data_IF_012454988491
#
_entry.id   IF_012454988491
#
_cell.length_a   1.000
_cell.length_b   1.000
_cell.length_c   1.000
_cell.angle_alpha   90.00
_cell.angle_beta   90.00
_cell.angle_gamma   90.00
#
_symmetry.space_group_name_H-M   'P 1'
#
loop_
_entity.id
_entity.type
_entity.pdbx_description
1 polymer ?
#
# COMPACT_ATOMS: atom_id res chain seq x y z
N UNK A 1 5.88 61.22 -18.37
CA UNK A 1 5.99 59.20 -18.86
C UNK A 1 7.09 58.48 -18.18
N UNK A 2 6.35 58.28 -16.97
CA UNK A 2 7.19 57.20 -15.66
C UNK A 2 7.38 56.00 -16.08
N UNK A 3 8.76 55.50 -16.62
CA UNK A 3 9.16 54.28 -17.30
C UNK A 3 8.81 53.32 -15.83
N UNK A 4 7.98 52.57 -15.85
CA UNK A 4 8.07 51.34 -14.73
C UNK A 4 8.79 50.22 -15.20
N UNK A 5 9.63 50.17 -14.04
CA UNK A 5 11.45 49.36 -13.69
C UNK A 5 10.29 47.89 -13.36
N UNK A 6 10.43 47.01 -13.91
CA UNK A 6 10.25 45.16 -13.72
C UNK A 6 11.03 45.04 -12.80
N UNK A 7 10.48 44.38 -11.56
CA UNK A 7 11.32 43.52 -10.47
C UNK A 7 11.75 42.43 -11.43
N UNK A 8 13.25 42.34 -10.31
CA UNK A 8 14.07 41.45 -10.89
C UNK A 8 13.60 40.00 -10.93
N UNK A 9 13.62 39.10 -11.71
CA UNK A 9 12.86 37.76 -12.00
C UNK A 9 13.85 36.68 -10.39
N UNK A 10 13.37 35.94 -9.77
CA UNK A 10 13.25 35.07 -8.45
C UNK A 10 14.91 34.61 -9.41
N UNK A 11 16.17 34.76 -9.02
CA UNK A 11 17.32 33.91 -9.01
C UNK A 11 17.10 32.52 -8.45
N UNK A 12 17.46 31.46 -9.08
CA UNK A 12 17.15 29.92 -8.23
C UNK A 12 18.48 29.60 -7.81
N UNK A 13 18.90 29.04 -6.42
CA UNK A 13 20.16 29.35 -5.71
C UNK A 13 20.76 28.05 -6.29
N UNK A 14 21.85 29.05 -6.37
CA UNK A 14 22.89 28.19 -7.10
C UNK A 14 23.28 26.85 -6.38
N UNK A 15 23.66 25.64 -6.90
CA UNK A 15 23.61 24.44 -6.55
C UNK A 15 24.79 24.90 -5.23
N UNK A 16 25.43 25.07 -4.04
CA UNK A 16 26.38 25.28 -3.74
C UNK A 16 26.37 23.50 -2.68
N UNK A 17 27.85 22.77 -2.82
CA UNK A 17 27.92 21.61 -2.21
C UNK A 17 26.64 21.14 -0.91
N UNK A 18 26.05 20.58 -1.18
CA UNK A 18 25.15 20.67 0.22
C UNK A 18 25.20 19.07 0.44
N UNK A 19 25.18 18.28 1.45
CA UNK A 19 24.94 17.29 1.75
C UNK A 19 23.83 16.22 0.90
N UNK A 20 24.01 15.49 0.46
CA UNK A 20 23.16 14.77 -0.61
C UNK A 20 22.14 14.36 0.78
N UNK A 21 20.96 15.13 0.30
CA UNK A 21 19.38 14.85 1.16
C UNK A 21 19.32 13.29 1.46
N UNK A 22 19.42 12.85 2.93
CA UNK A 22 19.54 11.01 3.31
C UNK A 22 18.31 11.24 2.78
N UNK A 23 18.22 9.79 1.64
CA UNK A 23 17.37 9.25 1.24
C UNK A 23 17.25 8.00 1.63
N UNK A 24 17.57 7.25 2.47
CA UNK A 24 16.87 6.22 3.20
C UNK A 24 16.52 5.90 4.65
N UNK A 25 15.74 5.07 5.43
CA UNK A 25 15.56 4.75 6.89
C UNK A 25 15.93 3.77 7.31
N UNK A 26 16.14 3.61 8.92
CA UNK A 26 16.40 2.55 9.23
C UNK A 26 15.15 2.42 10.17
N UNK A 27 15.40 0.51 9.59
CA UNK A 27 14.01 -0.33 10.17
C UNK A 27 14.52 -0.89 11.44
N UNK A 28 13.28 -1.26 11.83
CA UNK A 28 13.32 -1.71 13.37
C UNK A 28 14.12 -3.05 13.36
N UNK A 29 14.29 -3.60 12.75
CA UNK A 29 15.24 -4.60 12.26
C UNK A 29 16.77 -4.42 12.01
N UNK A 30 16.85 -3.20 12.23
CA UNK A 30 18.35 -2.96 12.33
C UNK A 30 18.81 -2.15 10.38
N UNK A 31 18.28 -2.73 9.68
CA UNK A 31 17.99 -2.73 8.55
C UNK A 31 18.89 -0.77 7.96
N UNK A 32 18.87 -0.92 7.16
CA UNK A 32 19.20 0.55 6.53
C UNK A 32 18.29 0.49 5.08
N UNK A 33 17.42 1.05 4.62
CA UNK A 33 16.84 0.98 3.71
C UNK A 33 16.81 2.05 2.57
N UNK A 34 17.16 2.02 1.70
CA UNK A 34 17.34 3.04 0.97
C UNK A 34 16.46 3.08 -0.25
N UNK A 35 15.65 4.29 0.06
CA UNK A 35 13.83 4.68 -1.24
C UNK A 35 14.82 4.67 -2.55
N UNK A 36 15.88 5.28 -3.07
CA UNK A 36 15.66 5.59 -4.19
C UNK A 36 17.09 4.29 -5.45
N UNK A 37 17.17 3.81 -4.14
CA UNK A 37 18.16 2.00 -4.99
C UNK A 37 17.45 1.00 -3.57
N UNK A 38 16.50 0.57 -3.42
CA UNK A 38 16.40 -0.44 -2.47
C UNK A 38 16.94 -1.36 -2.85
N UNK A 39 17.39 -2.44 -2.10
CA UNK A 39 18.02 -3.49 -1.94
C UNK A 39 17.33 -4.62 -1.16
N UNK A 40 17.22 -5.67 -2.22
CA UNK A 40 16.37 -6.80 -1.72
C UNK A 40 16.69 -7.72 -0.27
N UNK A 41 18.06 -7.47 -0.40
CA UNK A 41 18.90 -7.77 1.13
C UNK A 41 18.22 -6.86 2.22
N UNK A 42 18.00 -5.81 2.33
CA UNK A 42 17.34 -4.76 3.31
C UNK A 42 15.66 -5.00 4.07
N UNK A 43 15.32 -5.53 3.03
CA UNK A 43 13.67 -5.94 3.03
C UNK A 43 13.70 -7.39 3.96
N UNK A 44 13.16 -6.75 4.84
CA UNK A 44 12.54 -7.92 6.07
C UNK A 44 10.83 -8.07 6.41
N UNK A 45 10.49 -9.23 6.76
CA UNK A 45 9.06 -9.31 7.00
C UNK A 45 8.64 -8.67 7.99
N UNK A 46 9.68 -8.55 9.22
CA UNK A 46 9.23 -7.89 10.23
C UNK A 46 8.58 -6.76 10.59
N UNK A 47 9.80 -6.14 9.38
CA UNK A 47 9.41 -4.43 9.43
C UNK A 47 8.06 -4.42 8.10
N UNK A 48 7.69 -5.17 7.63
CA UNK A 48 6.84 -4.74 6.42
C UNK A 48 5.57 -5.00 7.73
N UNK A 49 5.31 -6.35 7.76
CA UNK A 49 4.20 -6.49 8.66
C UNK A 49 3.97 -5.03 10.32
N UNK A 50 5.15 -4.93 10.80
CA UNK A 50 4.85 -4.19 11.68
C UNK A 50 4.76 -2.39 11.42
N UNK A 51 4.99 -2.26 10.29
CA UNK A 51 4.85 -0.65 9.28
C UNK A 51 3.10 -1.22 9.17
N UNK A 52 3.08 -1.82 8.23
CA UNK A 52 1.62 -2.19 7.61
C UNK A 52 0.36 -1.94 8.72
N UNK A 53 0.99 -2.52 9.98
CA UNK A 53 -0.16 -2.89 11.00
C UNK A 53 -0.50 -1.02 11.41
N UNK A 54 0.44 -0.21 11.42
CA UNK A 54 0.57 1.31 12.02
C UNK A 54 0.01 2.16 11.02
N UNK A 55 0.29 1.60 9.35
CA UNK A 55 -0.39 2.76 8.47
C UNK A 55 -1.98 2.54 8.59
N UNK A 56 -2.58 3.84 8.28
CA UNK A 56 -4.23 4.08 8.53
C UNK A 56 -4.41 4.04 7.36
N UNK A 57 -5.24 3.03 6.97
CA UNK A 57 -6.05 3.76 5.38
C UNK A 57 -6.95 4.93 5.96
N UNK A 58 -7.73 5.31 4.54
CA UNK A 58 -8.61 6.53 4.87
C UNK A 58 -8.06 7.32 5.69
N UNK A 59 -6.61 7.76 5.88
CA UNK A 59 -6.39 8.43 6.39
C UNK A 59 -6.49 8.87 8.18
N UNK A 60 -6.92 7.58 8.65
CA UNK A 60 -7.74 7.01 9.88
C UNK A 60 -9.47 7.53 9.96
N UNK A 61 -9.95 7.84 8.69
CA UNK A 61 -10.92 7.91 8.84
C UNK A 61 -12.14 7.23 9.26
N UNK A 62 -12.36 6.46 9.84
CA UNK A 62 -12.76 4.72 9.63
C UNK A 62 -13.02 4.77 10.95
N UNK A 63 -14.42 4.01 10.71
CA UNK A 63 -15.54 3.64 12.24
C UNK A 63 -14.60 2.44 12.98
N UNK A 64 -14.66 2.80 14.05
CA UNK A 64 -14.19 1.35 15.17
C UNK A 64 -13.48 2.48 16.05
N UNK A 65 -12.94 1.50 16.92
CA UNK A 65 -12.08 1.79 18.33
C UNK A 65 -10.90 1.93 18.18
N UNK A 66 -10.25 1.33 16.76
CA UNK A 66 -8.68 1.25 16.13
C UNK A 66 -8.76 2.06 14.87
N UNK A 67 -7.54 2.14 14.51
CA UNK A 67 -7.27 2.72 12.81
C UNK A 67 -7.52 1.09 11.85
N UNK A 68 -8.14 1.68 10.73
CA UNK A 68 -8.34 0.33 9.90
C UNK A 68 -6.73 0.06 8.87
N UNK A 69 -5.81 -0.95 9.18
CA UNK A 69 -4.68 -0.62 8.79
C UNK A 69 -4.45 -1.57 7.54
N UNK A 70 -3.64 -0.98 6.61
CA UNK A 70 -3.12 -1.37 5.49
C UNK A 70 -2.70 -3.03 5.64
N UNK A 71 -2.27 -3.46 6.36
CA UNK A 71 -2.08 -4.84 7.00
C UNK A 71 -3.11 -5.53 6.97
N UNK A 72 -4.28 -5.25 7.46
CA UNK A 72 -6.03 -5.65 7.55
C UNK A 72 -6.11 -5.56 5.55
N UNK A 73 -6.49 -4.57 5.73
CA UNK A 73 -6.57 -4.19 3.91
C UNK A 73 -6.55 -5.55 3.22
N UNK A 74 -4.75 -5.77 2.85
CA UNK A 74 -4.14 -6.62 2.39
C UNK A 74 -4.24 -7.95 2.49
N UNK A 75 -5.10 -8.28 4.02
CA UNK A 75 -5.55 -9.68 4.13
C UNK A 75 -6.76 -10.04 3.39
N UNK A 76 -7.69 -8.41 3.70
CA UNK A 76 -8.99 -8.53 3.09
C UNK A 76 -9.01 -8.80 1.16
N UNK A 77 -7.88 -8.06 0.55
CA UNK A 77 -7.50 -7.90 -0.92
C UNK A 77 -7.53 -9.47 -1.37
N UNK A 78 -6.00 -10.40 -0.11
CA UNK A 78 -6.18 -11.56 -0.54
C UNK A 78 -7.08 -12.39 -0.41
N UNK A 79 -7.85 -12.43 0.74
CA UNK A 79 -9.19 -13.17 0.70
C UNK A 79 -10.48 -12.48 -0.30
N UNK A 80 -10.69 -11.96 -1.05
CA UNK A 80 -11.26 -11.41 -2.13
C UNK A 80 -10.76 -11.88 -3.41
N UNK A 81 -9.49 -11.62 -4.00
CA UNK A 81 -8.73 -12.19 -4.92
C UNK A 81 -8.69 -13.89 -4.84
N UNK A 82 -8.82 -14.56 -3.80
CA UNK A 82 -9.09 -16.05 -3.90
C UNK A 82 -10.13 -16.47 -3.90
N UNK A 83 -11.43 -15.74 -3.48
CA UNK A 83 -12.68 -16.44 -3.28
C UNK A 83 -13.17 -15.81 -4.98
N UNK A 84 -12.50 -14.77 -5.62
CA UNK A 84 -12.29 -14.84 -7.24
C UNK A 84 -11.97 -15.40 -8.18
N UNK A 85 -10.69 -16.10 -7.50
CA UNK A 85 -9.88 -17.28 -8.08
C UNK A 85 -9.64 -18.41 -7.05
N UNK A 86 -9.93 -19.03 -7.02
CA UNK A 86 -10.17 -20.52 -5.54
C UNK A 86 -8.61 -21.16 -6.12
N UNK A 87 -8.18 -21.49 -7.82
CA UNK A 87 -6.88 -22.17 -7.58
C UNK A 87 -5.61 -21.07 -8.00
N UNK A 88 -5.99 -19.80 -7.63
CA UNK A 88 -4.89 -19.14 -7.70
C UNK A 88 -3.63 -19.85 -7.11
N UNK A 89 -2.95 -19.79 -7.50
CA UNK A 89 -1.75 -20.70 -6.26
C UNK A 89 -0.70 -19.51 -5.69
N UNK A 90 0.48 -20.20 -5.19
CA UNK A 90 0.79 -19.62 -3.92
C UNK A 90 1.69 -18.20 -4.04
N UNK A 91 2.17 -18.30 -5.24
CA UNK A 91 3.12 -17.09 -5.56
C UNK A 91 2.01 -15.67 -5.77
N UNK A 92 1.04 -16.29 -6.27
CA UNK A 92 -0.24 -15.18 -6.78
C UNK A 92 -0.77 -14.79 -5.64
N UNK A 93 -0.99 -15.46 -4.81
CA UNK A 93 -1.48 -14.99 -3.42
C UNK A 93 -0.55 -14.43 -2.79
N UNK A 94 0.47 -14.52 -3.07
CA UNK A 94 1.89 -13.99 -2.00
C UNK A 94 1.79 -12.44 -2.58
N UNK A 95 1.94 -12.50 -3.88
CA UNK A 95 1.86 -11.17 -4.86
C UNK A 95 0.56 -10.35 -4.30
N UNK A 96 -0.45 -10.43 -4.04
CA UNK A 96 -1.97 -10.40 -3.33
C UNK A 96 -1.32 -10.00 -2.43
N UNK A 97 -0.43 -10.41 -1.75
CA UNK A 97 -0.43 -9.84 0.05
C UNK A 97 0.15 -8.69 0.12
N UNK A 98 1.20 -8.75 -0.96
CA UNK A 98 2.36 -7.65 -0.31
C UNK A 98 1.84 -6.62 -1.86
N UNK A 99 0.61 -6.32 -2.49
CA UNK A 99 0.38 -5.55 -3.24
C UNK A 99 0.65 -4.16 -2.88
N UNK A 100 0.46 -3.65 -1.71
CA UNK A 100 0.66 -2.31 -0.70
C UNK A 100 1.97 -2.41 0.33
N UNK A 101 2.58 -3.24 -0.10
CA UNK A 101 3.77 -3.88 1.14
C UNK A 101 4.93 -2.24 1.06
N UNK A 102 4.93 -1.80 -0.13
CA UNK A 102 6.16 -0.17 0.09
C UNK A 102 5.45 0.25 1.05
N UNK A 103 4.08 0.77 1.06
CA UNK A 103 3.34 1.70 2.30
C UNK A 103 3.67 1.32 3.83
N UNK A 104 4.59 0.08 4.20
CA UNK A 104 5.33 0.37 5.30
C UNK A 104 6.29 1.51 5.42
N UNK A 105 7.00 1.94 4.76
CA UNK A 105 7.94 3.22 4.84
C UNK A 105 7.54 4.47 4.06
N UNK A 106 6.55 4.19 3.15
CA UNK A 106 6.10 5.98 2.70
C UNK A 106 4.56 6.24 3.00
N UNK A 107 3.84 5.52 3.41
CA UNK A 107 2.36 5.30 4.26
C UNK A 107 1.58 5.14 2.70
N UNK A 108 -0.12 4.97 3.49
CA UNK A 108 -0.78 4.78 2.40
C UNK A 108 -1.44 6.36 2.20
N UNK A 109 -1.24 6.47 0.77
CA UNK A 109 -1.61 7.79 0.27
C UNK A 109 -3.02 7.68 -0.54
N UNK A 110 -3.73 8.65 -0.26
CA UNK A 110 -5.30 8.38 -0.75
C UNK A 110 -4.79 8.96 -2.14
N UNK A 111 -5.83 8.14 -3.48
CA UNK A 111 -5.60 8.61 -4.74
C UNK A 111 -5.97 9.96 -5.00
N UNK A 112 -6.41 10.69 -4.89
CA UNK A 112 -6.55 12.40 -4.85
C UNK A 112 -4.88 13.43 -4.52
N UNK A 113 -4.72 12.92 -3.49
CA UNK A 113 -3.14 13.06 -3.19
C UNK A 113 -1.80 12.49 -3.71
N UNK A 114 -2.47 11.39 -4.58
CA UNK A 114 -1.25 10.86 -5.30
C UNK A 114 -1.51 11.33 -6.84
N UNK A 115 -2.69 11.71 -7.07
CA UNK A 115 -3.13 12.49 -8.17
C UNK A 115 -2.05 13.76 -8.08
N UNK A 116 -2.13 14.58 -7.24
CA UNK A 116 -1.18 16.10 -7.15
C UNK A 116 0.31 15.61 -7.14
N UNK A 117 1.15 14.67 -6.39
CA UNK A 117 2.52 14.32 -6.24
C UNK A 117 2.87 13.81 -7.60
N UNK A 118 1.99 13.14 -8.51
CA UNK A 118 2.44 12.75 -9.49
C UNK A 118 3.68 11.39 -9.36
N UNK A 119 4.12 11.33 -10.64
CA UNK A 119 5.26 10.29 -10.88
C UNK A 119 6.02 9.95 -10.12
N UNK A 120 6.81 10.60 -9.77
CA UNK A 120 7.90 10.93 -8.77
C UNK A 120 7.30 9.74 -7.40
N UNK A 121 6.23 10.14 -7.22
CA UNK A 121 6.17 9.01 -5.92
C UNK A 121 5.78 7.61 -6.51
N UNK A 122 5.21 7.39 -7.62
CA UNK A 122 5.10 6.03 -8.28
C UNK A 122 6.04 5.71 -8.88
N UNK A 123 7.38 6.10 -8.57
CA UNK A 123 8.76 5.91 -9.20
C UNK A 123 9.21 5.44 -7.86
N UNK A 124 9.20 5.88 -7.15
CA UNK A 124 9.84 5.17 -5.46
C UNK A 124 8.79 3.98 -5.08
N UNK A 125 7.74 3.66 -5.40
CA UNK A 125 6.48 2.99 -4.88
C UNK A 125 6.95 1.43 -5.86
N UNK A 126 7.12 1.27 -6.85
CA UNK A 126 7.95 0.48 -7.86
C UNK A 126 8.97 0.09 -7.71
N UNK A 127 10.05 1.02 -7.01
CA UNK A 127 11.26 0.11 -7.08
C UNK A 127 11.06 -0.23 -5.56
N UNK A 128 10.36 -0.43 -4.36
CA UNK A 128 10.23 -0.68 -3.46
C UNK A 128 9.29 -1.87 -3.70
N UNK A 129 8.12 -1.99 -4.27
CA UNK A 129 7.56 -3.13 -4.95
C UNK A 129 8.67 -4.20 -5.27
N UNK A 130 9.46 -3.85 -6.28
CA UNK A 130 10.04 -4.72 -6.89
C UNK A 130 11.26 -5.63 -6.52
N UNK A 131 11.96 -4.05 -5.14
CA UNK A 131 12.76 -5.30 -4.36
C UNK A 131 11.96 -5.96 -3.36
N UNK A 132 10.60 -5.50 -2.62
CA UNK A 132 10.46 -6.98 -1.96
C UNK A 132 9.27 -7.83 -2.66
N UNK A 133 9.31 -7.85 -3.78
CA UNK A 133 9.35 -9.07 -4.62
C UNK A 133 10.67 -10.14 -4.73
N UNK A 134 11.55 -9.46 -5.16
CA UNK A 134 12.69 -10.46 -5.20
C UNK A 134 12.95 -10.89 -4.21
N UNK A 135 13.06 -10.11 -3.00
CA UNK A 135 13.36 -10.62 -1.82
C UNK A 135 12.40 -12.18 -1.57
N UNK A 136 10.95 -12.17 -1.51
CA UNK A 136 10.25 -13.30 -1.53
C UNK A 136 9.91 -14.00 -2.69
N UNK A 137 11.41 -14.16 -3.77
CA UNK A 137 10.64 -14.93 -4.69
C UNK A 137 10.15 -14.77 -6.12
N UNK A 138 9.52 -13.56 -5.63
CA UNK A 138 8.37 -12.96 -6.92
C UNK A 138 8.90 -12.40 -8.22
N UNK A 139 8.68 -12.10 -9.38
CA UNK A 139 9.32 -11.56 -10.09
C UNK A 139 9.36 -10.06 -10.22
N UNK A 140 10.04 -9.28 -10.26
CA UNK A 140 10.18 -7.82 -10.29
C UNK A 140 8.94 -7.16 -11.11
N UNK A 141 8.90 -7.55 -12.11
CA UNK A 141 6.86 -7.59 -12.68
C UNK A 141 6.53 -8.61 -12.63
N UNK A 142 5.11 -8.64 -12.29
CA UNK A 142 4.10 -9.44 -12.10
C UNK A 142 3.52 -9.64 -13.58
N UNK A 143 2.84 -10.66 -14.13
CA UNK A 143 2.41 -10.74 -15.42
C UNK A 143 1.09 -9.99 -15.20
N UNK A 144 0.54 -9.44 -16.63
CA UNK A 144 -0.36 -8.30 -16.49
C UNK A 144 -1.80 -9.09 -15.93
N UNK A 145 -2.30 -10.65 -15.94
CA UNK A 145 -3.38 -11.11 -15.68
C UNK A 145 -3.16 -10.57 -14.07
N UNK A 146 -2.18 -11.24 -13.59
CA UNK A 146 -2.12 -11.15 -12.24
C UNK A 146 -1.85 -9.53 -11.43
N UNK A 147 -1.27 -8.65 -12.13
CA UNK A 147 -1.80 -6.84 -11.98
C UNK A 147 -3.26 -7.05 -12.25
N UNK A 148 -4.23 -7.20 -13.19
CA UNK A 148 -5.60 -6.70 -13.15
C UNK A 148 -6.23 -7.98 -11.86
N UNK A 149 -5.78 -8.81 -12.00
CA UNK A 149 -6.47 -9.48 -10.44
C UNK A 149 -6.34 -8.73 -9.31
N UNK A 150 -5.01 -8.28 -8.95
CA UNK A 150 -5.01 -7.13 -7.78
C UNK A 150 -5.43 -6.50 -7.75
N UNK A 151 -5.51 -5.53 -8.74
CA UNK A 151 -6.16 -4.24 -9.02
C UNK A 151 -8.08 -4.23 -8.76
N UNK A 152 -8.34 -5.36 -9.59
CA UNK A 152 -9.57 -5.88 -9.09
C UNK A 152 -10.26 -5.89 -7.55
N UNK A 153 -9.12 -6.73 -7.30
CA UNK A 153 -9.29 -7.19 -5.73
C UNK A 153 -9.40 -6.10 -4.59
N UNK A 154 -8.39 -5.27 -4.70
CA UNK A 154 -7.98 -3.98 -4.25
C UNK A 154 -9.35 -2.98 -4.28
N UNK A 155 -9.88 -2.78 -5.70
CA UNK A 155 -11.03 -2.26 -5.79
C UNK A 155 -12.36 -2.48 -5.15
N UNK A 156 -12.45 -3.70 -5.06
CA UNK A 156 -13.35 -4.48 -4.79
C UNK A 156 -13.56 -4.40 -2.79
N UNK A 157 -11.94 -4.33 -2.69
CA UNK A 157 -11.91 -3.80 -0.96
C UNK A 157 -12.43 -2.41 -0.37
N UNK A 158 -11.53 -1.68 -1.63
CA UNK A 158 -12.04 -0.47 -1.28
C UNK A 158 -13.32 0.00 -1.60
N UNK A 159 -14.25 -0.69 -2.03
CA UNK A 159 -15.86 -0.46 -2.07
C UNK A 159 -16.20 -0.70 -0.43
N UNK A 160 -15.95 -2.12 -0.56
CA UNK A 160 -16.24 -2.98 1.15
C UNK A 160 -16.00 -1.22 2.62
N UNK A 161 -14.57 -1.18 1.90
CA UNK A 161 -14.30 -0.02 3.05
C UNK A 161 -15.14 1.44 3.34
N UNK A 162 -14.83 1.83 2.09
CA UNK A 162 -15.75 2.75 2.21
C UNK A 162 -17.21 3.10 2.23
N UNK A 163 -17.93 1.72 2.19
CA UNK A 163 -19.71 1.68 2.34
C UNK A 163 -19.38 1.30 4.14
N UNK A 164 -18.34 0.27 4.70
CA UNK A 164 -18.62 -0.31 6.07
C UNK A 164 -17.93 0.67 7.00
N UNK A 165 -17.00 1.56 6.07
CA UNK A 165 -15.61 1.48 7.24
C UNK A 165 -15.69 3.26 6.85
N UNK A 166 -15.82 3.68 6.00
CA UNK A 166 -15.26 5.38 5.44
C UNK A 166 -16.73 5.97 5.61
N UNK A 167 -18.24 6.04 5.89
CA UNK A 167 -19.03 6.21 6.08
C UNK A 167 -19.93 6.77 4.54
N UNK A 168 -19.21 6.35 3.46
CA UNK A 168 -19.93 6.12 1.96
C UNK A 168 -21.47 5.47 1.62
N UNK A 169 -22.21 6.16 1.10
CA UNK A 169 -23.42 5.61 0.80
C UNK A 169 -23.24 4.64 -0.56
N UNK A 170 -24.08 3.36 -0.65
CA UNK A 170 -23.75 2.87 -1.70
C UNK A 170 -23.64 3.56 -3.64
N UNK A 171 -24.65 4.53 -3.48
CA UNK A 171 -24.71 5.08 -4.66
C UNK A 171 -23.27 6.25 -4.67
N UNK A 172 -22.89 6.62 -4.09
CA UNK A 172 -20.89 7.14 -4.23
C UNK A 172 -20.31 6.25 -4.28
N UNK A 173 -20.10 5.24 -3.82
CA UNK A 173 -19.01 4.23 -3.85
C UNK A 173 -19.28 3.53 -5.05
N UNK A 174 -20.22 2.92 -5.61
CA UNK A 174 -20.22 2.74 -7.13
C UNK A 174 -19.29 3.63 -8.02
N UNK A 175 -19.81 4.82 -7.89
CA UNK A 175 -19.16 6.07 -8.53
C UNK A 175 -17.87 6.08 -8.52
N UNK A 176 -16.91 5.99 -7.88
CA UNK A 176 -15.29 5.72 -7.69
C UNK A 176 -14.93 4.36 -7.77
N UNK A 177 -15.60 3.12 -6.79
CA UNK A 177 -14.72 2.38 -7.01
C UNK A 177 -16.19 0.94 -7.68
N UNK A 178 -16.58 1.35 -8.21
CA UNK A 178 -17.66 0.57 -8.92
C UNK A 178 -18.47 -0.75 -8.10
N UNK A 179 -19.12 -1.76 -9.50
CA UNK A 179 -20.26 -2.12 -8.97
C UNK A 179 -19.76 -3.25 -7.38
N UNK A 180 -20.36 -3.10 -6.33
CA UNK A 180 -20.08 -3.92 -5.44
C UNK A 180 -19.41 -5.54 -5.57
N UNK A 181 -18.84 -6.10 -4.96
CA UNK A 181 -18.35 -7.39 -5.43
C UNK A 181 -18.93 -8.48 -4.71
N UNK A 182 -19.09 -9.61 -5.13
CA UNK A 182 -19.39 -10.31 -4.77
C UNK A 182 -18.85 -11.30 -3.62
N UNK A 183 -19.34 -11.62 -2.48
CA UNK A 183 -18.43 -11.78 -0.95
C UNK A 183 -19.18 -12.74 0.06
N UNK A 184 -19.04 -13.09 0.53
CA UNK A 184 -19.35 -14.39 1.67
C UNK A 184 -19.53 -13.27 2.49
N UNK A 185 -20.51 -13.92 4.13
CA UNK A 185 -20.79 -13.03 4.94
C UNK A 185 -19.39 -13.40 6.08
N UNK A 186 -18.86 -13.90 5.87
CA UNK A 186 -17.80 -14.45 6.33
C UNK A 186 -16.63 -13.39 6.62
N UNK A 187 -16.34 -12.86 5.04
CA UNK A 187 -15.22 -11.82 4.78
C UNK A 187 -16.09 -10.61 5.30
N UNK A 188 -16.68 -10.13 5.51
CA UNK A 188 -17.35 -8.75 5.99
C UNK A 188 -17.13 -9.18 7.84
N UNK A 189 -17.47 -10.09 8.71
CA UNK A 189 -17.32 -10.42 9.88
C UNK A 189 -15.71 -10.22 10.10
N UNK A 190 -15.14 -10.95 9.60
CA UNK A 190 -13.85 -11.71 9.40
C UNK A 190 -12.64 -9.74 8.99
N UNK A 191 -13.38 -9.60 8.34
CA UNK A 191 -12.13 -8.42 7.90
C UNK A 191 -12.34 -6.90 7.82
N UNK A 192 -13.98 -6.24 8.56
CA UNK A 192 -13.93 -5.47 8.08
C UNK A 192 -14.31 -4.93 9.17
N UNK A 193 -13.88 -5.61 10.56
CA UNK A 193 -13.74 -4.58 11.77
C UNK A 193 -12.64 -4.71 12.13
N UNK A 194 -11.99 -2.97 12.38
CA UNK A 194 -10.47 -2.85 12.15
C UNK A 194 -9.91 -3.23 14.13
N UNK A 195 -9.08 -3.92 13.53
CA UNK A 195 -8.18 -4.67 14.50
C UNK A 195 -7.06 -3.87 15.40
N UNK A 196 -6.67 -4.25 16.79
CA UNK A 196 -5.53 -3.85 16.83
C UNK A 196 -3.73 -3.84 16.23
N UNK A 197 -3.36 -2.85 16.43
CA UNK A 197 -1.96 -3.26 15.49
C UNK A 197 -1.38 -4.36 15.79
N UNK A 198 -0.97 -5.10 17.19
CA UNK A 198 -0.54 -6.21 17.25
C UNK A 198 -1.18 -7.27 16.59
N UNK A 199 -2.78 -7.40 16.76
CA UNK A 199 -3.72 -8.48 15.65
C UNK A 199 -3.16 -8.47 14.45
N UNK A 200 -3.33 -7.03 13.94
CA UNK A 200 -3.37 -6.92 12.35
C UNK A 200 -1.54 -7.50 11.93
N UNK A 201 -0.53 -7.25 12.41
CA UNK A 201 0.74 -7.50 12.32
C UNK A 201 1.19 -9.04 12.39
N UNK A 202 0.42 -9.64 13.77
CA UNK A 202 0.29 -11.17 14.36
C UNK A 202 -0.61 -12.16 12.52
N UNK A 203 -1.47 -11.37 12.36
CA UNK A 203 -2.29 -11.87 11.58
C UNK A 203 -1.91 -11.95 10.02
N UNK A 204 -1.31 -10.55 9.86
CA UNK A 204 -0.10 -10.64 8.63
C UNK A 204 0.72 -11.44 8.26
N UNK A 205 1.57 -11.66 9.55
CA UNK A 205 2.96 -12.80 9.39
C UNK A 205 2.29 -14.17 9.25
N UNK A 206 1.75 -14.64 9.93
CA UNK A 206 0.65 -15.93 9.73
C UNK A 206 0.34 -16.14 8.56
N UNK A 207 0.08 -15.26 8.14
CA UNK A 207 -0.68 -15.55 6.45
C UNK A 207 0.51 -16.09 5.40
N UNK A 208 1.20 -14.37 5.83
CA UNK A 208 2.53 -14.10 4.79
C UNK A 208 3.62 -15.96 5.09
N UNK A 209 3.88 -16.30 6.36
CA UNK A 209 4.72 -17.48 6.39
C UNK A 209 3.58 -18.76 6.01
N UNK A 210 2.10 -18.22 5.98
CA UNK A 210 1.75 -19.88 5.54
C UNK A 210 1.57 -20.05 4.04
N UNK A 211 1.70 -18.67 3.19
CA UNK A 211 2.51 -18.79 1.99
C UNK A 211 3.61 -18.80 1.53
N UNK A 212 4.56 -18.64 2.35
CA UNK A 212 6.02 -19.16 2.03
C UNK A 212 6.30 -20.53 2.51
N UNK A 213 5.86 -21.11 3.26
CA UNK A 213 6.06 -22.77 3.74
C UNK A 213 5.33 -23.40 2.75
N UNK A 214 4.07 -23.21 1.95
CA UNK A 214 3.36 -24.09 1.25
C UNK A 214 2.08 -24.45 1.83
#
# INVERSE_FOLDING_TARGET
MSKMRTPPSPTLPRKGGGRSARAWQRMLSGRRLDLLDPSALDVEMEDIAHGLARVARWNGQTKGAHIYSVAQHSLLVEALARAKVPRLDRNGRLAVLLHDAPEYVIGDMISPFKAVIGDSYKAVEHRLLAAIHLRFGLPAKLPETLQNLIKASDRAAAYLEATRLAGFEDGEARKFFGQPPKFSAAIERDYLTPWTAGAAEQRYRERFEKLLRG
#
